data_IF_310644340735
#
_entry.id   IF_310644340735
#
_cell.length_a   1.000
_cell.length_b   1.000
_cell.length_c   1.000
_cell.angle_alpha   90.00
_cell.angle_beta   90.00
_cell.angle_gamma   90.00
#
_symmetry.space_group_name_H-M   'P 1'
#
loop_
_entity.id
_entity.type
_entity.pdbx_description
1 polymer ?
#
# COMPACT_ATOMS: atom_id res chain seq x y z
N UNK A 1 7.64 -9.71 5.84
CA UNK A 1 6.80 -8.30 6.81
C UNK A 1 8.58 -7.38 6.80
N UNK A 2 8.11 -6.44 6.42
CA UNK A 2 9.11 -5.11 6.25
C UNK A 2 9.40 -4.88 7.28
N UNK A 3 10.92 -4.38 8.17
CA UNK A 3 11.35 -4.66 9.71
C UNK A 3 10.31 -3.04 9.49
N UNK A 4 10.62 -2.67 9.23
CA UNK A 4 9.88 -1.02 9.96
C UNK A 4 7.92 -1.28 10.18
N UNK A 5 7.41 -1.56 9.51
CA UNK A 5 6.22 -1.97 9.67
C UNK A 5 6.50 -2.67 11.20
N UNK A 6 7.00 -4.02 11.90
CA UNK A 6 7.04 -4.45 12.31
C UNK A 6 7.05 -3.92 14.07
N UNK A 7 8.17 -3.06 14.13
CA UNK A 7 8.59 -1.43 14.92
C UNK A 7 7.61 -0.71 15.11
N UNK A 8 6.86 -0.20 14.09
CA UNK A 8 5.69 0.56 14.31
C UNK A 8 4.24 -0.43 14.66
N UNK A 9 3.74 -1.20 14.70
CA UNK A 9 3.03 -2.21 15.28
C UNK A 9 3.66 -2.68 16.76
N UNK A 10 4.63 -3.04 17.04
CA UNK A 10 5.40 -2.76 18.38
C UNK A 10 4.49 -1.87 19.19
N UNK A 11 5.39 -0.56 18.70
CA UNK A 11 5.19 0.50 19.17
C UNK A 11 3.81 0.63 19.66
N UNK A 12 3.33 0.50 18.48
CA UNK A 12 0.98 1.28 18.58
C UNK A 12 1.00 0.03 19.97
N UNK A 13 1.41 -1.00 19.84
CA UNK A 13 0.76 -2.11 21.01
C UNK A 13 0.77 -1.49 22.05
N UNK A 14 1.57 -0.29 22.41
CA UNK A 14 2.17 0.03 24.32
C UNK A 14 1.00 1.05 24.11
N UNK A 15 -0.26 1.38 23.31
CA UNK A 15 -1.24 2.13 23.55
C UNK A 15 -2.21 1.92 23.24
N UNK A 16 -3.79 1.69 24.12
CA UNK A 16 -4.90 1.44 23.88
C UNK A 16 -5.53 1.90 22.10
N UNK A 17 -5.38 0.91 21.28
CA UNK A 17 -5.68 0.68 20.08
C UNK A 17 -6.54 -0.33 19.74
N UNK A 18 -7.74 0.75 19.20
CA UNK A 18 -9.08 -0.20 18.35
C UNK A 18 -8.77 -1.09 17.22
N UNK A 19 -7.60 -0.89 16.34
CA UNK A 19 -7.67 -1.49 15.11
C UNK A 19 -6.18 -1.12 14.35
N UNK A 20 -5.68 -2.35 13.78
CA UNK A 20 -4.65 -2.22 13.04
C UNK A 20 -4.67 -3.41 11.51
N UNK A 21 -4.63 -2.59 10.49
CA UNK A 21 -4.77 -3.07 8.99
C UNK A 21 -3.67 -3.28 8.17
N UNK A 22 -3.31 -4.10 7.49
CA UNK A 22 -2.36 -3.63 6.45
C UNK A 22 -3.06 -4.01 5.10
N UNK A 23 -2.74 -3.03 4.33
CA UNK A 23 -3.17 -3.45 2.59
C UNK A 23 -2.16 -3.13 1.84
N UNK A 24 -2.01 -3.66 0.77
CA UNK A 24 -0.90 -3.80 -0.45
C UNK A 24 -1.73 -2.29 -1.17
N UNK A 25 -0.79 -1.50 -1.41
CA UNK A 25 -1.09 -0.16 -2.09
C UNK A 25 -0.48 0.00 -3.71
N UNK A 26 -0.73 1.07 -4.06
CA UNK A 26 -0.33 1.21 -5.84
C UNK A 26 0.97 0.85 -5.91
N UNK A 27 1.25 0.20 -7.14
CA UNK A 27 2.82 -0.04 -7.26
C UNK A 27 3.01 -0.98 -6.54
N UNK A 28 2.93 -1.74 -5.10
CA UNK A 28 3.04 -2.38 -4.47
C UNK A 28 3.59 -1.98 -2.85
N UNK A 29 3.58 -0.76 -2.68
CA UNK A 29 3.99 0.04 -1.47
C UNK A 29 2.94 -1.13 -0.69
N UNK A 30 3.16 -0.54 0.50
CA UNK A 30 2.88 -1.47 1.72
C UNK A 30 2.13 -0.84 2.74
N UNK A 31 0.83 -0.47 2.98
CA UNK A 31 0.28 0.42 3.92
C UNK A 31 -0.30 -0.33 4.64
N UNK A 32 0.07 0.14 6.19
CA UNK A 32 -0.11 -0.13 7.77
C UNK A 32 -1.31 1.19 8.02
N UNK A 33 -2.43 0.83 8.30
CA UNK A 33 -3.42 1.78 9.02
C UNK A 33 -3.46 1.39 11.00
N UNK A 34 -3.26 2.08 11.56
CA UNK A 34 -3.76 1.84 13.12
C UNK A 34 -4.64 2.73 13.46
N UNK A 35 -6.06 2.38 14.25
CA UNK A 35 -6.90 2.80 14.62
C UNK A 35 -6.89 3.19 16.26
N UNK A 36 -7.00 4.43 16.64
CA UNK A 36 -7.32 4.94 18.19
C UNK A 36 -8.41 6.07 18.07
N UNK A 37 -8.96 5.80 19.22
CA UNK A 37 -10.12 7.08 19.73
C UNK A 37 -9.15 7.81 20.55
N UNK A 38 -7.97 7.53 20.88
CA UNK A 38 -6.68 8.73 21.10
C UNK A 38 -5.57 9.33 20.30
N UNK A 39 -5.92 10.54 20.46
CA UNK A 39 -4.86 11.79 19.64
C UNK A 39 -3.86 11.83 19.50
N UNK A 40 -3.43 11.67 21.19
CA UNK A 40 -1.94 11.76 21.68
C UNK A 40 -1.12 10.24 21.64
N UNK A 41 -1.85 8.85 21.62
CA UNK A 41 -1.48 7.74 21.45
C UNK A 41 -0.93 7.91 19.73
N UNK A 42 -1.81 8.38 18.69
CA UNK A 42 -1.62 8.43 17.40
C UNK A 42 -1.17 9.57 17.10
N UNK A 43 -0.63 10.66 17.59
CA UNK A 43 0.29 11.60 17.70
C UNK A 43 1.24 10.79 18.04
N UNK A 44 1.69 10.20 18.93
CA UNK A 44 3.20 9.81 19.43
C UNK A 44 3.78 8.49 18.63
N UNK A 45 2.67 7.70 17.67
CA UNK A 45 2.89 6.84 16.57
C UNK A 45 3.21 7.39 15.80
N UNK A 46 2.81 8.64 15.40
CA UNK A 46 2.93 9.57 14.05
C UNK A 46 4.37 9.93 14.02
N UNK A 47 4.77 10.35 15.22
CA UNK A 47 6.46 10.46 15.74
C UNK A 47 7.50 9.33 15.55
N UNK A 48 7.30 8.49 16.19
CA UNK A 48 7.32 7.32 15.94
C UNK A 48 8.15 6.47 14.69
N UNK A 49 6.78 6.70 13.80
CA UNK A 49 7.09 6.44 12.53
C UNK A 49 8.00 7.11 11.25
N UNK A 50 7.49 8.48 11.63
CA UNK A 50 8.47 9.39 10.87
C UNK A 50 9.97 9.33 11.31
N UNK A 51 10.37 8.87 12.18
CA UNK A 51 11.61 8.74 12.90
C UNK A 51 12.25 7.50 11.78
N UNK A 52 11.70 6.52 11.05
CA UNK A 52 11.73 5.30 10.60
C UNK A 52 12.41 5.53 8.95
N UNK A 53 12.13 6.63 8.17
CA UNK A 53 12.38 6.55 7.09
C UNK A 53 12.01 6.11 5.92
N UNK A 54 10.56 5.91 6.64
CA UNK A 54 9.56 5.16 5.39
C UNK A 54 8.87 6.57 4.72
N UNK A 55 8.24 5.83 3.47
CA UNK A 55 7.70 6.52 2.16
C UNK A 55 6.89 7.84 3.02
N UNK A 56 5.78 7.44 3.69
CA UNK A 56 4.72 8.56 3.95
C UNK A 56 4.01 8.02 5.28
N UNK A 57 3.50 9.33 6.29
CA UNK A 57 2.63 8.90 7.70
C UNK A 57 1.62 9.92 7.29
N UNK A 58 0.33 9.51 7.69
CA UNK A 58 -1.12 10.56 7.11
C UNK A 58 -1.17 9.87 7.90
N UNK A 59 -2.29 11.07 8.60
CA UNK A 59 -3.24 11.15 10.12
C UNK A 59 -4.51 11.54 9.39
N UNK A 60 -5.73 10.97 9.94
CA UNK A 60 -6.93 11.33 9.68
C UNK A 60 -7.88 11.73 10.63
N UNK A 61 -8.94 11.93 10.54
CA UNK A 61 -9.77 12.11 11.95
C UNK A 61 -11.29 11.61 11.09
N UNK A 62 -11.43 10.68 11.45
CA UNK A 62 -13.08 10.25 11.10
C UNK A 62 -13.86 10.89 11.85
N UNK A 63 -15.02 11.53 11.85
CA UNK A 63 -15.24 12.46 12.74
C UNK A 63 -16.74 11.28 12.93
N UNK A 64 -17.63 10.78 12.12
CA UNK A 64 -18.35 9.84 12.19
C UNK A 64 -17.83 8.89 13.24
N UNK A 65 -16.95 8.36 13.40
CA UNK A 65 -16.82 7.29 14.35
C UNK A 65 -15.66 7.46 15.64
N UNK A 66 -15.95 9.34 16.02
CA UNK A 66 -14.80 9.24 16.61
C UNK A 66 -13.24 8.97 17.09
N UNK A 67 -12.80 8.49 15.83
CA UNK A 67 -11.93 7.85 15.28
C UNK A 67 -10.19 8.47 14.72
N UNK A 68 -9.54 8.13 15.31
CA UNK A 68 -7.92 8.88 14.70
C UNK A 68 -7.71 7.82 13.85
N UNK A 69 -6.94 7.79 12.54
CA UNK A 69 -6.51 7.00 11.85
C UNK A 69 -4.79 7.59 11.63
N UNK A 70 -3.81 6.65 11.64
CA UNK A 70 -2.59 6.62 10.98
C UNK A 70 -2.48 5.77 9.92
N UNK A 71 -2.15 6.25 8.90
CA UNK A 71 -1.91 5.39 7.52
C UNK A 71 -0.05 5.77 7.66
N UNK A 72 0.78 4.71 7.82
CA UNK A 72 2.36 4.47 7.79
C UNK A 72 2.27 3.13 6.31
N UNK A 73 3.29 4.15 5.38
CA UNK A 73 3.24 4.07 3.99
C UNK A 73 4.77 2.81 3.57
N UNK A 74 5.26 2.13 3.22
CA UNK A 74 6.29 1.01 3.78
C UNK A 74 6.65 0.97 1.79
N UNK A 75 7.66 1.06 1.40
CA UNK A 75 8.02 0.57 -0.23
C UNK A 75 8.11 -0.69 -0.37
N UNK A 76 7.19 -1.66 -0.43
CA UNK A 76 8.07 -3.18 -0.61
C UNK A 76 8.95 -3.48 -1.20
N UNK A 77 10.06 -3.83 -1.30
CA UNK A 77 11.03 -4.28 -1.72
C UNK A 77 11.00 -5.51 -2.65
N UNK A 78 10.11 -6.33 -2.99
CA UNK A 78 9.97 -7.55 -3.62
C UNK A 78 8.90 -6.99 -5.23
N UNK A 79 8.46 -5.83 -4.66
CA UNK A 79 7.68 -5.70 -6.33
C UNK A 79 8.39 -5.03 -7.96
N UNK A 80 8.00 -5.80 -8.39
CA UNK A 80 8.69 -5.14 -9.77
C UNK A 80 8.31 -4.36 -10.17
N UNK A 81 9.03 -2.63 -10.75
CA UNK A 81 8.40 -2.00 -11.46
C UNK A 81 7.71 -2.53 -12.55
N UNK A 82 6.72 -2.04 -12.94
CA UNK A 82 6.22 -2.38 -14.39
C UNK A 82 7.00 -1.43 -15.06
N UNK A 83 7.76 -2.17 -16.19
CA UNK A 83 8.89 -1.52 -17.27
C UNK A 83 8.30 -0.13 -17.94
N UNK A 84 8.88 0.99 -17.53
CA UNK A 84 8.63 2.54 -17.97
C UNK A 84 8.48 2.54 -19.49
N UNK A 85 9.39 1.38 -20.31
CA UNK A 85 9.64 1.23 -21.57
C UNK A 85 8.13 1.71 -22.32
N UNK A 86 8.54 2.82 -22.93
CA UNK A 86 7.30 2.68 -24.03
C UNK A 86 7.35 1.78 -24.94
N UNK A 87 5.79 0.80 -24.76
CA UNK A 87 5.47 -0.15 -25.89
C UNK A 87 5.56 0.59 -27.06
N UNK A 88 6.65 -0.33 -27.71
CA UNK A 88 6.98 -0.16 -29.04
C UNK A 88 6.07 -1.27 -29.38
N UNK A 89 4.58 -0.75 -30.07
CA UNK A 89 3.50 -1.38 -30.78
C UNK A 89 4.63 -2.27 -31.63
N UNK A 90 4.92 -3.42 -31.74
CA UNK A 90 5.38 -3.95 -33.20
C UNK A 90 4.10 -4.08 -33.85
N UNK A 91 4.05 -3.73 -35.01
CA UNK A 91 3.03 -3.47 -35.71
C UNK A 91 3.46 -5.40 -36.24
N UNK A 92 2.57 -6.37 -35.19
CA UNK A 92 2.12 -7.64 -35.55
C UNK A 92 1.06 -7.62 -36.84
N UNK A 93 2.07 -8.51 -37.62
CA UNK A 93 0.71 -8.87 -38.57
C UNK A 93 -0.13 -9.10 -38.40
N UNK A 94 -1.59 -8.88 -38.68
CA UNK A 94 -3.03 -9.11 -38.30
C UNK A 94 -3.29 -10.63 -38.98
N UNK A 95 -2.43 -11.46 -38.72
CA UNK A 95 -2.54 -13.20 -39.44
C UNK A 95 -3.17 -13.47 -37.88
N UNK A 96 -4.58 -13.30 -37.96
CA UNK A 96 -5.81 -14.03 -37.14
C UNK A 96 -5.83 -15.28 -37.40
N UNK A 97 -5.39 -16.30 -35.91
CA UNK A 97 -5.16 -17.60 -36.40
C UNK A 97 -6.61 -18.57 -36.40
N UNK A 98 -7.96 -17.67 -36.72
CA UNK A 98 -9.23 -17.92 -37.38
C UNK A 98 -9.07 -17.60 -38.48
N UNK A 99 -8.41 -16.77 -39.10
CA UNK A 99 -8.36 -16.56 -40.46
C UNK A 99 -8.46 -17.67 -41.63
N UNK A 100 -8.00 -19.27 -40.85
CA UNK A 100 -7.41 -20.30 -42.21
C UNK A 100 -9.06 -21.66 -41.64
N UNK A 101 -9.82 -20.98 -41.11
CA UNK A 101 -11.60 -22.03 -40.61
C UNK A 101 -12.02 -21.78 -41.78
N UNK A 102 -12.19 -20.67 -42.27
CA UNK A 102 -13.56 -21.08 -43.14
C UNK A 102 -12.86 -21.41 -44.98
N UNK A 103 -12.98 -22.98 -45.50
CA UNK A 103 -13.55 -22.97 -46.52
C UNK A 103 -13.33 -24.95 -46.56
N UNK A 104 -14.27 -25.62 -46.35
CA UNK A 104 -14.57 -26.48 -46.49
C UNK A 104 -16.16 -27.03 -46.42
N UNK A 105 -16.22 -26.44 -47.53
CA UNK A 105 -18.19 -26.87 -48.25
C UNK A 105 -17.94 -26.50 -49.48
#
# INVERSE_FOLDING_TARGET
MQIERRKIIQFALKYDIDDVNTYAGYKGDLVLKIVSKDIDAIAEIQKFANTLGILDVVVKHNPNLLHYEVFCVTKDKDTYEIKQEPLKHQDHSKHDVWSNVSRED
#
